data_IF_809646116684
#
_entry.id   IF_809646116684
#
_cell.length_a   1.000
_cell.length_b   1.000
_cell.length_c   1.000
_cell.angle_alpha   90.00
_cell.angle_beta   90.00
_cell.angle_gamma   90.00
#
_symmetry.space_group_name_H-M   'P 1'
#
loop_
_entity.id
_entity.type
_entity.pdbx_description
1 polymer ?
#
# COMPACT_ATOMS: atom_id res chain seq x y z
N UNK A 1 -5.81 12.82 -24.13
CA UNK A 1 -4.96 12.40 -22.82
C UNK A 1 -5.37 12.86 -21.82
N UNK A 2 -5.55 12.73 -20.53
CA UNK A 2 -5.89 13.15 -19.38
C UNK A 2 -4.68 12.64 -18.42
N UNK A 3 -4.04 13.62 -17.48
CA UNK A 3 -3.28 12.64 -16.66
C UNK A 3 -3.41 13.72 -15.19
N UNK A 4 -3.51 12.76 -13.57
CA UNK A 4 -3.35 13.73 -12.84
C UNK A 4 -2.53 12.67 -11.69
N UNK A 5 -1.17 13.40 -11.00
CA UNK A 5 -0.47 12.75 -10.17
C UNK A 5 -0.71 13.64 -8.88
N UNK A 6 -0.84 12.47 -8.17
CA UNK A 6 -0.91 13.23 -6.36
C UNK A 6 -0.06 12.26 -5.40
N UNK A 7 0.23 12.82 -4.24
CA UNK A 7 1.17 12.24 -3.49
C UNK A 7 0.11 12.24 -2.33
N UNK A 8 -0.06 10.46 -1.72
CA UNK A 8 -0.28 10.74 -0.17
C UNK A 8 0.56 10.41 0.79
N UNK A 9 0.17 10.76 1.95
CA UNK A 9 1.80 11.20 3.12
C UNK A 9 0.50 10.18 4.10
N UNK A 10 2.00 9.41 4.66
CA UNK A 10 1.19 8.30 5.71
C UNK A 10 2.39 8.36 7.00
N UNK A 11 1.98 8.74 7.95
CA UNK A 11 2.89 8.76 9.05
C UNK A 11 1.57 8.14 10.44
N UNK A 12 2.16 6.52 10.11
CA UNK A 12 1.51 5.84 11.69
C UNK A 12 1.70 6.11 12.32
N UNK A 13 0.83 5.52 13.75
CA UNK A 13 1.69 6.00 15.10
C UNK A 13 1.93 4.12 15.86
N UNK A 14 1.78 3.48 14.35
CA UNK A 14 2.41 1.84 15.07
C UNK A 14 3.03 1.59 13.80
N UNK A 15 3.68 0.62 14.62
CA UNK A 15 5.07 0.19 13.68
C UNK A 15 4.30 -0.87 12.19
N UNK A 16 3.43 -1.56 12.63
CA UNK A 16 2.59 -1.80 11.59
C UNK A 16 1.07 -1.63 11.40
N UNK A 17 0.82 -1.36 10.31
CA UNK A 17 -1.18 -0.74 10.23
C UNK A 17 -1.21 -0.75 8.58
N UNK A 18 -2.44 -1.52 8.47
CA UNK A 18 -3.22 -1.34 7.39
C UNK A 18 -4.56 -0.56 7.31
N UNK A 19 -4.09 0.18 6.10
CA UNK A 19 -5.53 1.79 5.58
C UNK A 19 -6.18 1.43 4.73
N UNK A 20 -7.26 1.32 4.71
CA UNK A 20 -7.81 1.67 3.29
C UNK A 20 -8.19 2.65 3.08
N UNK A 21 -7.26 2.60 1.93
CA UNK A 21 -7.00 3.93 0.92
C UNK A 21 -8.36 3.97 -0.60
N UNK A 22 -9.57 3.18 -0.56
CA UNK A 22 -9.77 3.47 -1.53
C UNK A 22 -10.73 4.28 -1.93
N UNK A 23 -11.06 4.98 -0.85
CA UNK A 23 -12.49 6.11 -0.99
C UNK A 23 -11.05 7.41 -1.39
N UNK A 24 -10.14 7.73 -0.95
CA UNK A 24 -9.27 8.69 -1.50
C UNK A 24 -9.10 8.37 -2.55
N UNK A 25 -8.77 7.10 -3.17
CA UNK A 25 -8.48 7.00 -4.85
C UNK A 25 -8.91 7.10 -5.27
N UNK A 26 -10.30 6.67 -5.00
CA UNK A 26 -11.58 7.11 -6.09
C UNK A 26 -12.23 8.35 -6.16
N UNK A 27 -11.55 9.37 -5.15
CA UNK A 27 -12.30 10.82 -4.99
C UNK A 27 -11.11 11.36 -6.30
N UNK A 28 -9.95 10.85 -6.20
CA UNK A 28 -8.46 11.19 -6.99
C UNK A 28 -9.21 11.09 -8.71
N UNK A 29 -10.07 9.71 -9.00
CA UNK A 29 -10.39 9.55 -10.26
C UNK A 29 -11.43 10.17 -10.75
N UNK A 30 -12.12 10.50 -9.91
CA UNK A 30 -13.19 11.50 -10.22
C UNK A 30 -12.40 13.62 -10.75
N UNK A 31 -11.53 13.54 -9.55
CA UNK A 31 -11.12 14.64 -10.23
C UNK A 31 -10.24 14.87 -11.13
N UNK A 32 -9.60 13.47 -12.03
CA UNK A 32 -8.82 13.30 -12.58
C UNK A 32 -9.98 13.72 -14.17
N UNK A 33 -10.88 13.25 -13.93
CA UNK A 33 -11.98 13.60 -15.08
C UNK A 33 -11.55 12.59 -16.08
N UNK A 34 -11.25 11.17 -15.36
CA UNK A 34 -10.52 10.25 -16.89
C UNK A 34 -11.68 9.01 -16.62
N UNK A 35 -12.24 8.81 -18.08
CA UNK A 35 -13.68 7.80 -18.30
C UNK A 35 -13.02 6.33 -18.32
N UNK A 36 -11.64 6.18 -19.21
CA UNK A 36 -11.61 5.00 -19.72
C UNK A 36 -10.03 5.23 -19.23
N UNK A 37 -9.30 4.15 -18.34
CA UNK A 37 -8.03 4.64 -18.36
C UNK A 37 -7.17 3.61 -17.52
N UNK A 38 -6.34 3.89 -16.68
CA UNK A 38 -5.48 3.20 -15.57
C UNK A 38 -5.52 4.37 -14.42
N UNK A 39 -5.45 3.64 -13.25
CA UNK A 39 -4.83 3.89 -12.33
C UNK A 39 -3.46 3.14 -11.34
N UNK A 40 -2.74 3.86 -11.44
CA UNK A 40 -1.78 3.58 -10.47
C UNK A 40 -1.63 3.90 -8.84
N UNK A 41 -1.44 3.07 -8.14
CA UNK A 41 -1.18 3.23 -6.83
C UNK A 41 -0.16 2.77 -6.37
N UNK A 42 0.85 3.51 -5.58
CA UNK A 42 2.42 2.94 -5.54
C UNK A 42 3.11 3.18 -4.21
N UNK A 43 3.55 2.43 -3.52
CA UNK A 43 4.19 2.93 -2.23
C UNK A 43 5.78 2.99 -3.05
N UNK A 44 6.13 4.63 -2.55
CA UNK A 44 7.02 5.13 -2.75
C UNK A 44 8.38 5.07 -1.50
N UNK A 45 8.33 4.30 -0.46
CA UNK A 45 8.99 3.52 0.37
C UNK A 45 9.10 1.92 0.29
N UNK A 46 10.78 1.76 0.68
CA UNK A 46 11.04 0.20 0.81
C UNK A 46 10.35 -0.49 1.47
N UNK A 47 9.47 0.10 2.87
CA UNK A 47 8.94 -0.97 3.99
C UNK A 47 7.80 -0.54 3.91
N UNK A 48 7.02 -0.01 3.12
CA UNK A 48 5.78 0.03 2.65
C UNK A 48 4.79 -0.50 1.28
N UNK A 49 3.84 -1.04 1.68
CA UNK A 49 3.45 -1.54 0.98
C UNK A 49 1.70 -1.34 -0.14
N UNK A 50 1.38 -1.19 -1.06
CA UNK A 50 -0.06 -1.10 -1.51
C UNK A 50 -0.39 -2.24 -2.28
N UNK A 51 -1.41 -3.00 -1.58
CA UNK A 51 -1.84 -4.00 -2.50
C UNK A 51 -3.88 -4.58 -2.41
N UNK A 52 -3.97 -4.83 -2.90
CA UNK A 52 -5.78 -5.12 -2.99
C UNK A 52 -6.63 -6.55 -2.14
N UNK A 53 -6.83 -6.38 -1.41
CA UNK A 53 -7.62 -7.45 -0.89
C UNK A 53 -8.94 -6.89 -0.14
N UNK A 54 -9.49 -8.03 0.36
CA UNK A 54 -10.80 -7.51 1.13
C UNK A 54 -10.73 -6.70 2.27
N UNK A 55 -11.87 -6.14 2.54
CA UNK A 55 -11.81 -4.93 3.83
C UNK A 55 -12.36 -5.82 5.14
N UNK A 56 -11.32 -6.89 5.52
CA UNK A 56 -12.63 -7.42 6.59
C UNK A 56 -11.09 -7.97 7.96
N UNK A 57 -11.68 -7.51 8.96
CA UNK A 57 -10.83 -7.19 10.21
C UNK A 57 -10.17 -8.19 10.48
N UNK A 58 -10.97 -9.46 10.28
CA UNK A 58 -10.66 -10.99 10.83
C UNK A 58 -9.49 -11.34 9.55
N UNK A 59 -9.57 -10.67 8.38
CA UNK A 59 -8.78 -11.19 7.50
C UNK A 59 -7.07 -10.00 7.73
N UNK A 60 -7.34 -8.93 8.10
CA UNK A 60 -6.77 -7.88 8.04
C UNK A 60 -5.47 -8.51 9.31
N UNK A 61 -5.74 -9.23 10.13
CA UNK A 61 -5.85 -9.67 11.72
C UNK A 61 -4.92 -10.93 11.24
N UNK A 62 -5.26 -11.86 10.45
CA UNK A 62 -4.37 -12.95 10.14
C UNK A 62 -3.62 -12.57 8.94
N UNK A 63 -2.82 -11.54 8.18
CA UNK A 63 -2.24 -11.13 7.53
C UNK A 63 -0.73 -10.51 8.64
N UNK A 64 -1.55 -10.00 9.62
CA UNK A 64 -0.55 -8.73 10.45
C UNK A 64 -0.02 -10.50 11.15
N UNK A 65 -0.54 -11.65 11.39
CA UNK A 65 -0.42 -12.90 12.09
C UNK A 65 0.35 -13.75 11.07
N UNK A 66 0.11 -14.12 9.89
CA UNK A 66 0.85 -14.37 8.46
C UNK A 66 2.77 -13.74 8.80
N UNK A 67 2.29 -12.48 8.12
CA UNK A 67 3.50 -11.28 7.84
C UNK A 67 4.30 -11.35 9.07
N UNK A 68 4.15 -11.87 10.26
CA UNK A 68 5.16 -11.88 11.77
C UNK A 68 5.81 -13.42 11.67
N UNK A 69 5.15 -14.55 10.95
CA UNK A 69 5.27 -15.98 11.33
C UNK A 69 6.94 -16.13 10.00
N UNK A 70 6.40 -15.08 8.96
CA UNK A 70 7.15 -15.23 7.48
C UNK A 70 8.37 -14.40 7.98
N UNK A 71 8.45 -13.16 8.22
CA UNK A 71 9.66 -12.53 8.84
C UNK A 71 9.50 -11.65 10.47
N UNK A 72 9.94 -12.75 11.31
CA UNK A 72 9.54 -11.94 12.53
C UNK A 72 9.97 -10.79 13.22
N UNK A 73 9.92 -9.77 13.68
CA UNK A 73 10.67 -8.56 14.24
C UNK A 73 11.61 -8.82 14.68
N UNK A 74 11.45 -9.68 15.98
CA UNK A 74 12.21 -9.92 16.65
C UNK A 74 12.52 -11.81 16.57
N UNK A 75 14.03 -12.18 16.93
CA UNK A 75 14.92 -11.16 17.70
C UNK A 75 15.66 -10.46 16.26
N UNK A 76 15.86 -8.81 16.12
CA UNK A 76 16.22 -7.62 15.04
C UNK A 76 17.93 -8.52 14.92
N UNK A 77 18.47 -9.36 15.84
CA UNK A 77 19.91 -9.32 15.58
C UNK A 77 19.73 -11.11 14.28
N UNK A 78 18.69 -11.55 14.28
CA UNK A 78 18.57 -12.58 13.45
C UNK A 78 18.83 -12.31 11.62
N UNK A 79 18.79 -11.17 11.60
CA UNK A 79 19.01 -10.18 10.24
C UNK A 79 20.13 -9.58 9.76
N UNK A 80 20.91 -10.19 8.87
CA UNK A 80 22.30 -9.30 8.62
C UNK A 80 21.93 -8.14 7.47
N UNK A 81 20.78 -7.49 7.41
CA UNK A 81 20.96 -6.30 7.35
C UNK A 81 20.77 -5.15 8.75
N UNK A 82 20.25 -5.74 9.44
CA UNK A 82 20.09 -5.12 11.16
C UNK A 82 21.62 -4.83 11.43
N UNK A 83 22.54 -5.63 10.61
CA UNK A 83 24.20 -4.91 11.21
C UNK A 83 24.41 -3.69 10.72
N UNK A 84 23.83 -3.12 9.67
CA UNK A 84 24.14 -1.07 9.50
C UNK A 84 23.31 -0.63 10.62
N UNK A 85 23.24 -0.86 11.69
CA UNK A 85 22.47 -0.34 12.93
C UNK A 85 21.11 -0.33 12.75
N UNK A 86 19.95 -0.81 11.38
CA UNK A 86 18.29 -0.73 11.57
C UNK A 86 18.11 -1.61 12.22
N UNK A 87 16.76 -1.69 12.47
CA UNK A 87 16.07 -2.60 12.78
C UNK A 87 14.93 -3.22 11.97
N UNK A 88 14.72 -3.05 10.80
CA UNK A 88 13.66 -3.48 10.26
C UNK A 88 13.85 -4.31 8.89
N UNK A 89 15.04 -4.92 8.94
CA UNK A 89 14.77 -6.11 7.77
C UNK A 89 13.66 -6.59 7.96
N UNK A 90 12.88 -7.29 8.41
CA UNK A 90 11.32 -8.07 8.57
C UNK A 90 10.77 -6.46 7.89
N UNK A 91 10.21 -5.67 7.30
CA UNK A 91 10.00 -4.94 6.79
C UNK A 91 9.85 -4.76 5.59
N UNK A 92 11.05 -4.54 5.13
CA UNK A 92 11.78 -4.81 3.86
C UNK A 92 11.28 -6.16 3.09
N UNK A 93 11.13 -6.87 4.35
CA UNK A 93 10.59 -8.84 3.83
C UNK A 93 8.80 -8.34 3.54
N UNK A 94 8.17 -7.79 4.37
CA UNK A 94 7.17 -8.26 4.55
C UNK A 94 6.41 -7.14 3.11
N UNK A 95 6.94 -5.77 3.18
CA UNK A 95 6.96 -5.21 1.73
C UNK A 95 7.11 -5.79 0.39
N UNK A 96 8.38 -6.67 0.76
CA UNK A 96 8.58 -7.63 -0.89
C UNK A 96 7.46 -8.82 -1.08
N UNK A 97 6.96 -8.99 -0.11
CA UNK A 97 5.67 -10.33 -0.05
C UNK A 97 4.51 -9.51 -1.00
N UNK A 98 4.19 -8.45 0.03
CA UNK A 98 2.83 -7.68 0.21
C UNK A 98 2.99 -7.09 -1.63
N UNK A 99 3.67 -6.70 -2.07
CA UNK A 99 3.97 -5.54 -3.19
C UNK A 99 4.36 -4.39 -3.12
N UNK A 100 4.44 -3.97 -3.99
CA UNK A 100 5.15 -2.04 -4.31
C UNK A 100 3.83 -1.13 -4.66
N UNK A 101 3.04 -1.65 -5.69
CA UNK A 101 2.20 -0.59 -6.44
C UNK A 101 1.16 -2.24 -6.88
N UNK A 102 -0.12 -1.28 -6.99
CA UNK A 102 -1.37 -1.96 -7.97
C UNK A 102 -1.47 -1.12 -8.80
N UNK A 103 -2.32 -1.81 -10.02
CA UNK A 103 -2.72 -1.08 -11.13
C UNK A 103 -4.28 -1.27 -11.65
N UNK A 104 -5.16 -0.24 -11.25
CA UNK A 104 -6.53 -0.25 -11.77
C UNK A 104 -7.13 0.27 -12.84
N UNK A 105 -8.12 -0.73 -13.45
CA UNK A 105 -8.66 0.09 -14.66
C UNK A 105 -9.97 0.72 -14.49
N UNK A 106 -10.08 1.95 -15.25
CA UNK A 106 -10.89 3.52 -14.74
C UNK A 106 -11.59 2.78 -15.73
N UNK A 107 -12.95 2.43 -15.26
CA UNK A 107 -14.48 2.53 -16.59
C UNK A 107 -15.61 3.10 -16.21
N UNK A 108 -15.76 4.13 -17.27
CA UNK A 108 -16.89 4.94 -16.72
C UNK A 108 -16.67 6.09 -15.76
N UNK A 109 -15.29 6.73 -15.49
CA UNK A 109 -15.29 7.53 -14.85
C UNK A 109 -14.79 6.77 -13.09
N UNK A 110 -14.89 5.48 -12.80
CA UNK A 110 -15.03 4.76 -11.73
C UNK A 110 -13.83 3.46 -11.68
N UNK A 111 -13.41 3.51 -10.76
CA UNK A 111 -12.35 2.42 -10.42
C UNK A 111 -12.75 1.09 -10.91
N UNK A 112 -12.43 0.16 -11.59
CA UNK A 112 -13.05 -0.97 -11.92
C UNK A 112 -12.30 -2.58 -11.20
N UNK A 113 -13.16 -2.18 -10.11
CA UNK A 113 -12.89 -3.25 -9.22
C UNK A 113 -13.71 -4.39 -8.67
N UNK A 114 -13.03 -5.72 -8.24
CA UNK A 114 -14.15 -6.94 -8.16
C UNK A 114 -14.98 -6.67 -6.58
N UNK A 115 -16.01 -7.22 -6.73
CA UNK A 115 -17.22 -7.07 -5.28
C UNK A 115 -16.52 -6.31 -4.21
N UNK A 116 -15.29 -7.18 -3.67
CA UNK A 116 -14.72 -7.25 -2.20
C UNK A 116 -13.09 -6.62 -2.93
N UNK A 117 -13.08 -6.17 -3.60
CA UNK A 117 -11.96 -6.00 -3.13
C UNK A 117 -11.41 -4.00 -2.76
N UNK A 118 -10.74 -3.63 -2.40
CA UNK A 118 -10.68 -2.52 -1.71
C UNK A 118 -8.86 -2.56 -1.39
N UNK A 119 -8.51 -1.48 -1.60
CA UNK A 119 -6.91 -0.60 -1.84
C UNK A 119 -6.69 -0.19 -0.61
N UNK A 120 -5.36 -1.15 -0.22
CA UNK A 120 -4.93 -0.81 1.32
C UNK A 120 -3.47 -0.49 1.07
N UNK A 121 -2.96 0.36 2.25
CA UNK A 121 -1.42 0.68 2.26
C UNK A 121 -0.90 0.06 3.54
N UNK A 122 -0.26 -0.69 2.94
CA UNK A 122 0.52 -1.54 4.34
C UNK A 122 1.91 -0.90 4.80
N UNK A 123 1.58 -0.59 5.96
CA UNK A 123 3.44 0.10 7.03
C UNK A 123 3.74 -1.25 7.83
N UNK A 124 4.93 -1.16 7.55
CA UNK A 124 5.70 -2.45 8.13
C UNK A 124 6.97 -1.87 9.03
N UNK A 125 7.26 -0.82 8.90
CA UNK A 125 7.90 -0.05 10.19
C UNK A 125 7.60 1.12 10.91
N UNK A 126 6.76 1.53 10.79
CA UNK A 126 6.15 2.99 10.79
C UNK A 126 7.10 4.33 11.18
N UNK A 127 7.22 5.17 12.29
CA UNK A 127 8.19 5.98 12.62
C UNK A 127 8.21 7.05 11.57
N UNK A 128 8.45 7.21 10.43
CA UNK A 128 9.09 8.08 9.08
C UNK A 128 7.58 7.94 8.31
N UNK A 129 7.70 9.31 7.53
CA UNK A 129 6.67 9.84 6.83
C UNK A 129 6.45 9.15 5.83
N UNK A 130 5.72 8.83 4.84
CA UNK A 130 5.90 8.22 3.81
C UNK A 130 5.11 8.37 2.22
N UNK A 131 5.15 7.84 1.08
CA UNK A 131 4.69 8.88 0.66
C UNK A 131 3.80 7.68 -0.37
N UNK A 132 2.27 7.61 -1.22
CA UNK A 132 2.02 6.75 -2.14
C UNK A 132 1.97 8.05 -2.87
N UNK A 133 2.41 7.33 -4.23
CA UNK A 133 1.95 8.05 -5.63
C UNK A 133 0.80 7.31 -6.06
N UNK A 134 -0.30 8.09 -6.69
CA UNK A 134 -1.59 8.10 -7.37
C UNK A 134 -1.26 8.88 -8.54
N UNK A 135 -0.77 8.12 -9.85
CA UNK A 135 -1.22 7.99 -11.29
C UNK A 135 -2.22 7.76 -12.16
N UNK A 136 -2.87 9.02 -12.68
CA UNK A 136 -4.25 8.38 -13.22
C UNK A 136 -3.85 8.78 -14.92
N UNK A 137 -3.95 7.86 -15.90
CA UNK A 137 -4.11 8.35 -17.06
C UNK A 137 -5.10 7.80 -17.48
N UNK A 138 -5.12 8.59 -18.95
CA UNK A 138 -6.58 8.25 -19.76
C UNK A 138 -7.42 9.14 -20.65
N UNK A 139 -8.43 8.81 -20.95
CA UNK A 139 -9.36 9.87 -21.93
C UNK A 139 -10.14 10.44 -21.11
#
# INVERSE_FOLDING_TARGET
MKSLTEHLWFETPHRRDYINITDTVEKLVRESGVQEGLCLVNAMHITASVYINDAEDGLLHDYDVWLEKLAPHAPTSQYEHNRTGEDNADAHMKRQIMGREVVVAITKGKLDLGPWEQIFYGEFDGRRRKRVLVKIIGE
#
